data_IF_382092979827
#
_entry.id   IF_382092979827
#
_cell.length_a   1.000
_cell.length_b   1.000
_cell.length_c   1.000
_cell.angle_alpha   90.00
_cell.angle_beta   90.00
_cell.angle_gamma   90.00
#
_symmetry.space_group_name_H-M   'P 1'
#
loop_
_entity.id
_entity.type
_entity.pdbx_description
1 polymer ?
#
# COMPACT_ATOMS: atom_id res chain seq x y z
N UNK A 1 -14.59 45.98 11.28
CA UNK A 1 -14.53 44.79 11.94
C UNK A 1 -14.15 43.57 11.39
N UNK A 2 -12.83 43.01 10.88
CA UNK A 2 -12.65 42.05 9.84
C UNK A 2 -12.74 41.02 10.89
N UNK A 3 -14.44 39.76 10.39
CA UNK A 3 -13.58 37.90 10.73
C UNK A 3 -13.06 37.23 9.14
N UNK A 4 -12.18 36.98 9.83
CA UNK A 4 -10.48 36.09 9.00
C UNK A 4 -12.02 34.72 8.48
N UNK A 5 -11.59 34.59 7.16
CA UNK A 5 -12.01 33.11 7.21
C UNK A 5 -10.97 32.67 7.00
N UNK A 6 -10.42 31.63 7.85
CA UNK A 6 -9.32 30.79 7.76
C UNK A 6 -10.05 29.36 6.81
N UNK A 7 -9.35 29.86 5.70
CA UNK A 7 -9.29 28.63 4.09
C UNK A 7 -8.62 27.82 4.80
N UNK A 8 -8.91 26.64 5.05
CA UNK A 8 -8.21 25.17 5.09
C UNK A 8 -8.08 25.22 3.70
N UNK A 9 -6.37 25.01 3.54
CA UNK A 9 -6.29 24.69 2.29
C UNK A 9 -6.42 23.28 1.90
N UNK A 10 -7.10 22.71 1.54
CA UNK A 10 -6.85 21.06 0.86
C UNK A 10 -5.42 21.25 0.87
N UNK A 11 -5.15 19.46 1.44
CA UNK A 11 -3.53 19.16 1.59
C UNK A 11 -2.99 19.64 -0.24
N UNK A 12 -3.58 19.16 -1.04
CA UNK A 12 -2.88 19.15 -2.37
C UNK A 12 -2.51 21.10 -2.74
N UNK A 13 -2.46 21.81 -2.39
CA UNK A 13 -2.32 23.06 -2.46
C UNK A 13 -1.09 23.40 -1.61
N UNK A 14 -0.46 22.57 -0.57
CA UNK A 14 0.62 22.89 -0.05
C UNK A 14 2.23 22.92 -0.59
N UNK A 15 1.79 21.85 -1.11
CA UNK A 15 3.23 21.57 -2.03
C UNK A 15 3.27 21.39 -3.39
N UNK A 16 2.81 22.30 -4.85
CA UNK A 16 2.65 21.54 -6.02
C UNK A 16 3.75 20.77 -6.27
N UNK A 17 5.85 20.92 -6.53
CA UNK A 17 6.19 20.09 -6.81
C UNK A 17 6.78 18.25 -6.29
N UNK A 18 5.98 18.07 -5.11
CA UNK A 18 6.28 17.33 -4.24
C UNK A 18 5.92 15.49 -5.28
N UNK A 19 4.60 15.85 -6.08
CA UNK A 19 4.23 14.93 -7.19
C UNK A 19 5.32 14.98 -8.52
N UNK A 20 6.10 15.75 -9.01
CA UNK A 20 6.90 15.84 -9.95
C UNK A 20 7.98 14.81 -10.04
N UNK A 21 8.93 14.67 -8.58
CA UNK A 21 8.94 13.57 -8.39
C UNK A 21 8.32 12.20 -8.15
N UNK A 22 8.85 11.09 -9.15
CA UNK A 22 8.32 9.58 -9.46
C UNK A 22 7.65 9.53 -8.07
N UNK A 23 6.89 8.92 -8.14
CA UNK A 23 6.57 7.74 -6.96
C UNK A 23 6.44 5.92 -7.24
N UNK A 24 7.87 5.71 -6.29
CA UNK A 24 7.86 3.95 -6.89
C UNK A 24 6.87 3.10 -6.05
N UNK A 25 6.63 3.28 -4.80
CA UNK A 25 5.64 2.70 -4.35
C UNK A 25 4.60 3.15 -3.53
N UNK A 26 3.31 2.89 -3.42
CA UNK A 26 2.22 3.40 -2.44
C UNK A 26 1.27 2.27 -1.90
N UNK A 27 1.46 2.64 -0.39
CA UNK A 27 0.66 1.45 0.35
C UNK A 27 -0.78 2.07 0.52
N UNK A 28 -2.13 1.19 0.11
CA UNK A 28 -3.18 1.49 0.21
C UNK A 28 -3.87 0.70 1.70
N UNK A 29 -3.91 1.37 2.28
CA UNK A 29 -4.91 0.29 3.78
C UNK A 29 -6.71 0.40 3.30
N UNK A 30 -7.40 -0.71 3.62
CA UNK A 30 -8.42 -0.70 3.58
C UNK A 30 -9.37 -0.06 4.56
N UNK A 31 -8.41 -0.45 6.32
CA UNK A 31 -8.62 0.14 7.44
C UNK A 31 -7.87 1.66 7.31
N UNK A 32 -8.79 2.85 7.70
CA UNK A 32 -8.40 3.82 8.26
C UNK A 32 -7.89 3.94 9.49
N UNK A 33 -8.14 3.31 10.89
CA UNK A 33 -7.35 3.21 11.73
C UNK A 33 -5.69 2.15 11.64
N UNK A 34 -5.84 1.02 10.92
CA UNK A 34 -4.96 0.92 10.23
C UNK A 34 -3.62 1.47 9.53
N UNK A 35 -4.13 2.32 8.60
CA UNK A 35 -3.53 3.56 8.22
C UNK A 35 -2.59 4.33 9.25
N UNK A 36 -3.31 5.26 10.00
CA UNK A 36 -3.16 5.73 10.81
C UNK A 36 -2.04 4.99 11.94
N UNK A 37 -2.08 3.63 12.63
CA UNK A 37 -1.48 3.10 12.93
C UNK A 37 0.36 2.80 12.42
N UNK A 38 -0.06 2.93 11.33
CA UNK A 38 1.25 2.68 10.25
C UNK A 38 1.84 4.00 9.98
N UNK A 39 0.92 4.84 10.02
CA UNK A 39 1.95 6.79 9.78
C UNK A 39 2.33 6.73 11.87
N UNK A 40 1.69 6.51 12.58
CA UNK A 40 2.06 6.81 13.69
C UNK A 40 3.19 6.28 14.02
N UNK A 41 3.77 4.97 13.45
CA UNK A 41 4.82 3.75 13.16
C UNK A 41 5.93 4.31 12.09
N UNK A 42 5.69 5.52 11.54
CA UNK A 42 6.82 6.33 10.64
C UNK A 42 6.79 5.25 9.49
N UNK A 43 6.14 3.99 9.36
CA UNK A 43 6.33 3.26 7.87
C UNK A 43 6.58 4.31 6.79
N UNK A 44 5.79 5.09 6.33
CA UNK A 44 5.92 5.66 5.35
C UNK A 44 7.29 6.38 4.63
N UNK A 45 8.26 6.69 6.04
CA UNK A 45 9.38 7.55 5.78
C UNK A 45 10.50 6.20 5.70
N UNK A 46 10.17 5.14 6.35
CA UNK A 46 11.35 4.29 6.68
C UNK A 46 11.05 3.02 5.68
N UNK A 47 9.74 2.90 4.28
CA UNK A 47 9.88 2.42 3.60
C UNK A 47 9.99 3.07 2.35
N UNK A 48 9.92 5.02 2.43
CA UNK A 48 9.87 5.27 1.34
C UNK A 48 8.81 5.27 0.32
N UNK A 49 7.75 5.32 1.32
CA UNK A 49 6.13 4.07 0.63
C UNK A 49 4.93 5.05 1.35
N UNK A 50 4.48 5.76 0.86
CA UNK A 50 3.16 6.60 1.29
C UNK A 50 2.25 5.60 1.52
N UNK A 51 1.74 6.03 2.66
CA UNK A 51 0.34 5.65 3.07
C UNK A 51 -0.74 6.08 3.47
N UNK A 52 -1.94 5.43 2.40
CA UNK A 52 -3.29 6.30 2.24
C UNK A 52 -4.28 4.87 2.25
N UNK A 53 -5.40 5.65 2.87
CA UNK A 53 -6.41 4.77 3.51
C UNK A 53 -7.71 5.03 2.57
N UNK A 54 -8.15 3.87 2.31
CA UNK A 54 -9.17 3.67 1.84
C UNK A 54 -10.73 4.61 2.08
N UNK A 55 -11.01 5.48 1.15
CA UNK A 55 -12.53 5.59 1.61
C UNK A 55 -13.73 5.06 0.79
N UNK A 56 -14.84 4.60 1.57
CA UNK A 56 -16.20 4.59 1.30
C UNK A 56 -16.61 4.59 -0.52
N UNK A 57 -16.24 5.62 -0.61
CA UNK A 57 -16.54 5.98 -2.35
C UNK A 57 -15.80 6.13 -3.17
N UNK A 58 -14.42 5.88 -2.63
CA UNK A 58 -12.96 6.13 -4.08
C UNK A 58 -11.78 5.57 -3.22
N UNK A 59 -11.12 5.46 -4.57
CA UNK A 59 -9.72 4.47 -4.49
C UNK A 59 -8.72 6.10 -3.96
N UNK A 60 -7.64 5.87 -3.01
CA UNK A 60 -7.30 7.29 -2.98
C UNK A 60 -5.83 7.51 -3.72
N UNK A 61 -6.38 7.29 -4.66
CA UNK A 61 -5.40 7.42 -5.95
C UNK A 61 -5.63 8.81 -7.03
N UNK A 62 -5.61 10.16 -6.47
CA UNK A 62 -6.02 11.12 -7.20
C UNK A 62 -5.18 11.32 -8.56
N UNK A 63 -5.42 12.16 -9.33
CA UNK A 63 -5.11 12.32 -10.97
C UNK A 63 -3.23 12.49 -10.69
N UNK A 64 -2.88 13.41 -9.88
CA UNK A 64 -1.25 13.73 -9.51
C UNK A 64 -0.26 12.57 -8.91
N UNK A 65 -1.07 11.94 -8.26
CA UNK A 65 -0.55 10.91 -7.39
C UNK A 65 -0.20 9.54 -8.73
N UNK A 66 -1.49 9.36 -9.56
CA UNK A 66 -1.79 8.09 -10.61
C UNK A 66 -0.23 8.96 -11.78
N UNK A 67 -0.36 9.99 -11.85
CA UNK A 67 0.70 11.09 -12.64
C UNK A 67 2.18 10.50 -12.01
N UNK A 68 2.23 10.64 -10.86
CA UNK A 68 3.29 10.32 -10.36
C UNK A 68 3.85 9.06 -10.50
N UNK A 69 3.02 7.64 -10.25
CA UNK A 69 3.17 6.81 -10.53
C UNK A 69 3.38 6.23 -11.64
N UNK A 70 2.66 6.75 -13.22
CA UNK A 70 3.29 6.75 -14.46
C UNK A 70 4.55 7.16 -14.63
N UNK A 71 5.24 8.42 -13.88
CA UNK A 71 6.53 8.71 -14.20
C UNK A 71 7.75 7.72 -13.84
N UNK A 72 7.09 6.47 -12.98
CA UNK A 72 7.97 5.41 -11.94
C UNK A 72 8.11 4.25 -12.95
N UNK A 73 9.01 3.96 -13.51
CA UNK A 73 8.89 2.80 -13.80
C UNK A 73 8.90 1.54 -13.16
N UNK A 74 8.31 0.46 -13.32
CA UNK A 74 8.35 -0.09 -11.73
C UNK A 74 7.61 0.09 -10.87
N UNK A 75 6.63 1.16 -11.14
CA UNK A 75 5.36 1.76 -9.47
C UNK A 75 4.57 0.23 -8.69
N UNK A 76 4.45 0.61 -8.30
CA UNK A 76 3.85 -0.62 -7.12
C UNK A 76 2.63 0.16 -5.96
N UNK A 77 1.65 -0.25 -6.32
CA UNK A 77 0.76 -0.05 -5.28
C UNK A 77 0.17 -1.31 -4.43
N UNK A 78 0.77 -1.46 -3.24
CA UNK A 78 0.94 -2.57 -2.50
C UNK A 78 -0.80 -2.12 -1.71
N UNK A 79 -1.58 -3.37 -1.40
CA UNK A 79 -3.13 -3.09 -1.06
C UNK A 79 -3.27 -3.91 0.34
N UNK A 80 -3.52 -3.12 1.48
CA UNK A 80 -3.41 -4.20 2.41
C UNK A 80 -4.84 -4.45 3.03
N UNK A 81 -5.71 -5.39 3.17
CA UNK A 81 -6.99 -5.53 3.36
C UNK A 81 -6.89 -6.80 4.20
N UNK A 82 -8.52 -7.09 4.40
CA UNK A 82 -9.06 -7.81 5.40
C UNK A 82 -9.09 -8.78 4.53
N UNK A 83 -9.09 -10.55 5.43
CA UNK A 83 -9.51 -11.44 4.71
C UNK A 83 -11.24 -11.54 4.74
N UNK A 84 -11.96 -11.00 3.83
CA UNK A 84 -13.33 -10.63 3.35
C UNK A 84 -13.35 -10.45 2.39
N UNK A 85 -14.77 -11.06 1.42
CA UNK A 85 -15.13 -10.86 0.36
C UNK A 85 -14.76 -8.86 -0.19
N UNK A 86 -15.04 -8.39 0.45
CA UNK A 86 -14.98 -6.84 0.33
C UNK A 86 -13.22 -6.75 0.56
N UNK A 87 -12.54 -7.21 1.19
CA UNK A 87 -10.79 -6.73 1.05
C UNK A 87 -10.43 -7.67 0.03
N UNK A 88 -11.12 -8.66 -0.22
CA UNK A 88 -10.50 -10.21 -1.22
C UNK A 88 -10.62 -8.61 -2.73
N UNK A 89 -11.79 -7.89 -3.02
CA UNK A 89 -12.24 -7.48 -4.20
C UNK A 89 -11.29 -5.88 -4.53
N UNK A 90 -10.62 -5.72 -3.00
CA UNK A 90 -10.15 -4.29 -3.38
C UNK A 90 -8.55 -4.11 -4.17
N UNK A 91 -8.13 -4.90 -4.16
CA UNK A 91 -6.70 -5.44 -5.03
C UNK A 91 -6.87 -5.03 -6.85
N UNK A 92 -8.20 -5.85 -7.38
CA UNK A 92 -9.05 -5.24 -8.54
C UNK A 92 -9.80 -4.13 -8.82
N UNK A 93 -10.30 -3.35 -7.81
CA UNK A 93 -10.43 -2.31 -7.56
C UNK A 93 -9.87 -0.88 -7.65
N UNK A 94 -8.87 -1.21 -7.20
CA UNK A 94 -7.29 -0.42 -7.00
C UNK A 94 -6.74 -0.84 -8.87
N UNK A 95 -6.92 -1.88 -9.08
CA UNK A 95 -6.35 -2.23 -10.22
C UNK A 95 -6.92 -1.46 -11.77
N UNK A 96 -8.55 -1.46 -11.32
CA UNK A 96 -8.81 -0.80 -12.24
C UNK A 96 -8.79 1.14 -12.40
N UNK A 97 -8.38 1.46 -11.36
CA UNK A 97 -8.30 2.87 -10.82
C UNK A 97 -7.33 3.16 -11.62
N UNK A 98 -5.85 2.14 -11.83
CA UNK A 98 -4.45 2.54 -12.63
C UNK A 98 -4.49 2.28 -13.63
N UNK A 99 -5.43 1.56 -13.95
CA UNK A 99 -5.40 1.13 -15.86
C UNK A 99 -5.74 2.28 -16.82
N UNK A 100 -5.66 3.53 -16.53
CA UNK A 100 -6.19 4.28 -17.57
C UNK A 100 -4.89 5.34 -18.11
N UNK A 101 -3.59 5.07 -17.94
CA UNK A 101 -2.86 5.87 -18.00
C UNK A 101 -1.77 5.34 -19.08
N UNK A 102 -2.08 4.33 -19.86
CA UNK A 102 -0.64 3.71 -20.82
C UNK A 102 0.41 3.26 -20.33
N UNK A 103 1.18 3.46 -18.76
CA UNK A 103 2.11 2.87 -18.48
C UNK A 103 1.25 1.73 -17.45
N UNK A 104 2.22 0.59 -17.09
CA UNK A 104 1.50 -0.36 -15.81
C UNK A 104 2.14 0.00 -15.15
N UNK A 105 1.55 -0.16 -13.96
CA UNK A 105 1.38 0.71 -12.36
C UNK A 105 0.74 -0.92 -11.95
N UNK A 106 1.94 -2.07 -11.00
CA UNK A 106 1.95 -2.70 -10.85
C UNK A 106 0.87 -3.05 -9.49
N UNK A 107 0.27 -4.04 -9.00
CA UNK A 107 -1.09 -3.69 -8.34
C UNK A 107 -0.92 -4.90 -7.24
N UNK A 108 -0.39 -4.96 -5.59
CA UNK A 108 0.17 -6.27 -5.17
C UNK A 108 -0.65 -6.45 -4.20
N UNK A 109 -1.69 -7.44 -4.01
CA UNK A 109 -2.22 -7.62 -2.69
C UNK A 109 -1.33 -8.12 -0.94
N UNK A 110 -1.34 -7.65 -0.44
CA UNK A 110 -0.71 -7.12 1.09
C UNK A 110 -1.27 -7.66 2.27
N UNK A 111 -2.65 -8.12 2.06
CA UNK A 111 -3.90 -8.08 2.88
C UNK A 111 -3.82 -9.49 3.15
N UNK A 112 -4.69 -9.91 4.30
CA UNK A 112 -5.12 -11.03 4.44
C UNK A 112 -6.00 -12.33 3.73
N UNK A 113 -5.60 -13.33 3.54
CA UNK A 113 -6.65 -14.23 3.04
C UNK A 113 -6.60 -15.31 4.09
N UNK A 114 -8.29 -16.20 3.95
CA UNK A 114 -8.58 -16.78 4.92
C UNK A 114 -8.01 -18.01 5.05
N UNK A 115 -6.77 -18.86 4.26
CA UNK A 115 -5.95 -19.56 5.21
C UNK A 115 -4.60 -18.47 6.14
N UNK A 116 -4.39 -17.46 5.55
CA UNK A 116 -3.39 -16.27 6.81
C UNK A 116 -4.27 -16.64 7.81
N UNK A 117 -5.74 -15.83 8.27
CA UNK A 117 -6.32 -16.12 9.01
C UNK A 117 -6.45 -17.54 10.03
N UNK A 118 -7.14 -18.34 9.39
CA UNK A 118 -6.47 -19.84 10.02
C UNK A 118 -5.63 -20.53 10.26
N UNK A 119 -4.27 -20.44 9.50
CA UNK A 119 -2.78 -20.32 10.24
C UNK A 119 -2.72 -19.66 11.33
N UNK A 120 -3.20 -17.97 11.67
CA UNK A 120 -2.23 -17.57 12.51
C UNK A 120 -3.34 -17.51 13.77
N UNK A 121 -4.26 -18.41 13.68
CA UNK A 121 -4.95 -18.29 14.51
C UNK A 121 -5.96 -17.03 15.21
N UNK A 122 -6.39 -16.53 13.84
CA UNK A 122 -6.45 -14.79 14.10
C UNK A 122 -8.20 -15.36 14.57
N UNK A 123 -8.68 -13.86 15.98
CA UNK A 123 -9.99 -14.17 16.02
C UNK A 123 -11.05 -13.53 14.49
N UNK A 124 -11.52 -14.13 14.23
CA UNK A 124 -12.68 -14.18 13.14
C UNK A 124 -13.71 -13.94 13.33
N UNK A 125 -14.64 -12.76 12.81
CA UNK A 125 -15.77 -12.23 12.78
C UNK A 125 -16.89 -13.32 11.78
N UNK A 126 -18.40 -13.10 11.98
CA UNK A 126 -19.05 -13.64 11.47
C UNK A 126 -20.23 -12.61 11.03
N UNK A 127 -20.07 -12.69 9.90
CA UNK A 127 -21.66 -11.55 9.31
C UNK A 127 -22.54 -12.25 8.90
N UNK A 128 -23.02 -11.38 8.39
CA UNK A 128 -24.03 -12.17 6.95
C UNK A 128 -23.43 -12.81 5.91
N UNK A 129 -24.47 -14.02 5.60
CA UNK A 129 -23.85 -14.65 4.48
C UNK A 129 -23.72 -13.82 3.40
N UNK A 130 -22.09 -13.73 2.60
CA UNK A 130 -22.16 -13.30 1.36
C UNK A 130 -22.95 -13.22 -0.16
N UNK A 131 -23.85 -12.38 -0.39
CA UNK A 131 -24.34 -12.70 -1.98
C UNK A 131 -23.74 -13.02 -2.76
N UNK A 132 -24.07 -13.67 -3.65
CA UNK A 132 -23.28 -14.43 -4.94
C UNK A 132 -22.63 -13.78 -5.73
N UNK A 133 -23.33 -12.12 -5.70
CA UNK A 133 -22.68 -10.96 -6.21
C UNK A 133 -21.17 -10.93 -5.58
N UNK A 134 -21.47 -10.64 -4.44
CA UNK A 134 -20.53 -10.38 -3.61
C UNK A 134 -19.23 -11.36 -3.42
N UNK A 135 -19.40 -12.64 -4.16
CA UNK A 135 -18.46 -13.92 -4.44
C UNK A 135 -18.16 -13.56 -5.85
N UNK A 136 -18.71 -13.32 -6.77
CA UNK A 136 -18.40 -13.37 -8.24
C UNK A 136 -16.86 -12.51 -8.25
N UNK A 137 -16.89 -11.86 -7.67
CA UNK A 137 -15.49 -11.22 -7.92
C UNK A 137 -14.43 -10.99 -7.43
N UNK A 138 -14.28 -12.80 -6.71
CA UNK A 138 -13.30 -12.94 -5.57
C UNK A 138 -11.87 -13.80 -6.84
N UNK A 139 -10.76 -13.47 -6.63
CA UNK A 139 -9.71 -14.12 -7.13
C UNK A 139 -9.82 -15.62 -7.32
N UNK A 140 -9.32 -15.54 -8.51
CA UNK A 140 -9.10 -17.33 -8.88
C UNK A 140 -8.85 -18.10 -7.97
N UNK A 141 -7.30 -17.95 -7.46
CA UNK A 141 -6.72 -18.36 -6.62
C UNK A 141 -6.40 -18.56 -5.18
N UNK A 142 -8.22 -18.45 -4.71
CA UNK A 142 -8.21 -18.97 -3.71
C UNK A 142 -9.15 -20.63 -3.68
N UNK A 143 -8.51 -21.32 -2.53
CA UNK A 143 -8.97 -22.78 -2.71
C UNK A 143 -10.19 -23.14 -1.94
N UNK A 144 -10.94 -24.39 -2.36
CA UNK A 144 -12.18 -24.45 -2.00
C UNK A 144 -12.64 -24.34 -0.78
N UNK A 145 -11.57 -24.44 0.12
CA UNK A 145 -11.62 -24.14 1.46
C UNK A 145 -12.38 -22.74 2.33
N UNK A 146 -11.17 -22.07 1.62
CA UNK A 146 -11.08 -20.86 1.55
C UNK A 146 -12.37 -19.83 1.32
N UNK A 147 -13.08 -20.76 0.03
CA UNK A 147 -14.56 -20.37 -0.68
C UNK A 147 -15.28 -20.57 0.41
N UNK A 148 -15.43 -21.57 0.49
CA UNK A 148 -16.98 -22.13 1.57
C UNK A 148 -16.36 -21.85 3.19
N UNK A 149 -15.17 -20.72 3.45
CA UNK A 149 -14.96 -20.36 4.87
C UNK A 149 -15.81 -18.82 4.91
N UNK A 150 -15.50 -17.94 3.41
CA UNK A 150 -15.98 -16.63 3.36
C UNK A 150 -17.65 -16.67 2.85
N UNK A 151 -18.53 -18.30 2.41
CA UNK A 151 -19.41 -18.58 1.76
C UNK A 151 -20.58 -18.59 3.59
N UNK A 152 -19.49 -19.23 4.43
CA UNK A 152 -20.33 -18.58 6.40
C UNK A 152 -20.27 -17.41 6.56
N UNK A 153 -19.88 -16.56 5.82
CA UNK A 153 -19.88 -15.44 6.46
C UNK A 153 -18.75 -14.84 7.28
N UNK A 154 -17.59 -15.63 7.16
CA UNK A 154 -16.87 -15.33 8.02
C UNK A 154 -15.85 -14.43 7.36
N UNK A 155 -15.12 -13.93 8.36
CA UNK A 155 -14.13 -12.76 7.84
C UNK A 155 -13.04 -12.62 8.83
N UNK A 156 -11.90 -12.17 8.80
CA UNK A 156 -10.66 -11.23 9.88
C UNK A 156 -9.73 -9.99 9.18
N UNK A 157 -9.98 -9.51 10.21
CA UNK A 157 -9.74 -8.23 9.90
C UNK A 157 -7.84 -7.88 10.55
N UNK A 158 -7.52 -6.92 9.24
CA UNK A 158 -6.10 -7.01 9.89
C UNK A 158 -5.53 -5.84 10.94
N UNK A 159 -6.60 -5.62 11.79
CA UNK A 159 -6.79 -5.22 13.02
C UNK A 159 -6.56 -6.10 13.99
N UNK A 160 -6.58 -7.56 13.70
CA UNK A 160 -6.62 -8.40 14.40
C UNK A 160 -5.10 -9.43 14.46
N UNK A 161 -4.47 -8.76 14.02
CA UNK A 161 -2.80 -8.98 13.78
C UNK A 161 -2.21 -8.31 14.59
N UNK A 162 -1.73 -8.89 15.96
CA UNK A 162 -0.68 -8.34 16.24
C UNK A 162 0.67 -7.16 16.03
N UNK A 163 0.63 -5.65 16.05
CA UNK A 163 0.93 -4.71 15.32
C UNK A 163 2.12 -4.89 15.10
N UNK A 164 3.12 -5.58 16.16
CA UNK A 164 4.67 -5.46 15.78
C UNK A 164 4.59 -6.75 14.70
N UNK A 165 4.07 -7.17 14.60
CA UNK A 165 3.69 -8.14 13.71
C UNK A 165 3.83 -8.05 11.75
N UNK A 166 2.76 -6.68 12.05
CA UNK A 166 1.89 -6.46 11.31
C UNK A 166 3.28 -4.97 10.71
N UNK A 167 3.83 -4.82 11.24
CA UNK A 167 4.45 -3.34 11.42
C UNK A 167 6.11 -4.30 10.10
N UNK A 168 6.41 -5.17 11.16
CA UNK A 168 7.79 -5.87 10.29
C UNK A 168 7.01 -6.43 8.74
N UNK A 169 5.97 -6.98 8.94
CA UNK A 169 5.64 -7.51 7.53
C UNK A 169 5.44 -6.54 6.53
N UNK A 170 4.57 -5.58 6.67
CA UNK A 170 4.39 -4.25 5.76
C UNK A 170 5.71 -3.75 5.30
N UNK A 171 6.41 -3.22 6.59
CA UNK A 171 8.18 -2.73 6.21
C UNK A 171 9.20 -3.76 5.15
N UNK A 172 8.97 -5.43 5.07
CA UNK A 172 9.40 -6.07 4.60
C UNK A 172 9.08 -6.17 3.26
N UNK A 173 7.87 -6.13 3.16
CA UNK A 173 7.22 -6.17 1.49
C UNK A 173 7.23 -4.73 1.02
N UNK A 174 7.41 -3.57 1.51
CA UNK A 174 7.16 -2.31 0.95
C UNK A 174 8.25 -1.40 0.50
N UNK A 175 9.62 -2.26 1.67
CA UNK A 175 10.44 -1.56 1.07
C UNK A 175 11.74 -1.84 0.41
N UNK A 176 10.94 -2.58 -0.87
CA UNK A 176 11.49 -3.21 -1.90
C UNK A 176 12.77 -4.80 -2.08
N UNK A 177 12.87 -5.15 -3.12
CA UNK A 177 13.89 -6.25 -3.29
C UNK A 177 14.90 -5.06 -2.73
N UNK A 178 15.97 -5.37 -2.17
CA UNK A 178 17.59 -4.54 -1.64
C UNK A 178 17.72 -4.32 -3.29
N UNK A 179 18.58 -3.61 -4.16
CA UNK A 179 19.32 -3.49 -4.67
C UNK A 179 20.20 -4.43 -5.51
N UNK A 180 20.31 -5.50 -6.06
CA UNK A 180 21.23 -6.78 -6.17
C UNK A 180 22.12 -5.55 -6.11
N UNK A 181 23.38 -6.27 -4.76
CA UNK A 181 24.68 -5.49 -4.40
C UNK A 181 25.22 -6.35 -5.96
N UNK A 182 25.92 -5.21 -6.72
CA UNK A 182 26.76 -5.33 -7.81
C UNK A 182 28.41 -5.65 -6.79
N UNK A 183 29.06 -6.30 -6.59
CA UNK A 183 29.84 -7.33 -6.15
C UNK A 183 30.49 -6.06 -5.32
N UNK A 184 30.69 -6.39 -4.28
CA UNK A 184 31.40 -5.20 -3.56
C UNK A 184 32.76 -5.12 -3.54
N UNK A 185 33.36 -6.10 -4.23
CA UNK A 185 34.45 -6.18 -4.64
C UNK A 185 35.37 -5.03 -6.09
N UNK A 186 33.61 -4.51 -6.28
CA UNK A 186 34.02 -3.87 -8.33
C UNK A 186 34.05 -2.35 -7.35
N UNK A 187 32.86 -2.31 -6.59
CA UNK A 187 32.91 -0.98 -6.14
C UNK A 187 34.45 -0.03 -5.27
N UNK A 188 34.86 -1.16 -4.76
CA UNK A 188 35.95 -0.48 -3.95
C UNK A 188 37.36 0.12 -4.76
N UNK A 189 37.30 -0.60 -5.86
CA UNK A 189 38.19 0.14 -6.66
C UNK A 189 37.80 1.24 -7.08
N UNK A 190 36.70 1.66 -7.63
CA UNK A 190 36.21 2.93 -8.80
C UNK A 190 36.34 3.68 -7.33
N UNK A 191 35.80 3.58 -5.88
CA UNK A 191 36.57 4.40 -4.45
C UNK A 191 36.92 5.28 -4.43
N UNK A 192 38.44 4.91 -4.59
CA UNK A 192 39.80 5.13 -5.00
C UNK A 192 40.20 5.88 -5.66
N UNK A 193 39.50 6.12 -7.02
CA UNK A 193 39.57 6.73 -8.04
C UNK A 193 38.67 7.70 -8.04
N UNK A 194 36.98 7.93 -7.42
CA UNK A 194 36.44 9.08 -6.97
C UNK A 194 36.87 10.01 -5.86
N UNK A 195 37.55 10.90 -6.20
CA UNK A 195 37.32 12.07 -5.05
C UNK A 195 36.39 12.38 -4.22
N UNK A 196 37.45 12.34 -2.61
CA UNK A 196 36.04 12.78 -1.77
C UNK A 196 35.67 14.04 -2.08
N UNK A 197 34.40 14.47 -1.85
CA UNK A 197 33.82 15.76 -1.99
C UNK A 197 34.46 16.77 -0.96
N UNK A 198 34.99 17.76 -1.66
CA UNK A 198 35.59 19.37 -1.40
C UNK A 198 34.26 19.86 -1.33
N UNK A 199 33.55 20.31 0.13
CA UNK A 199 32.52 21.41 0.39
C UNK A 199 33.13 22.60 -0.16
N UNK A 200 32.49 23.65 -1.05
CA UNK A 200 32.62 24.99 -1.11
C UNK A 200 32.72 25.42 0.09
N UNK A 201 33.80 25.93 0.99
CA UNK A 201 33.73 27.36 1.97
C UNK A 201 33.66 28.59 1.32
N UNK A 202 32.36 28.71 1.52
CA UNK A 202 32.17 30.23 1.59
C UNK A 202 31.90 30.92 3.01
#
# INVERSE_FOLDING_TARGET
>A
MASSMAASAEPDQAEPDLYDYGVPRVLVCQDPDVAAMLLANHVHLEAACPVLAMTPDAVPLGPRLLAALARTPEATVYVLHDASPAGLRLPARVRAAVSGGGVRVRVTSLGLVPRHAMALGLPAGRGPAPSARALAGLPAGLLPREVAWLERGRFAEVAAVQPARLLRTVLRQTRGGRPVRGSFRSGLRELRDSGFLTWPAV
#
